data_IF_382691128227
#
_entry.id   IF_382691128227
#
_cell.length_a   1.000
_cell.length_b   1.000
_cell.length_c   1.000
_cell.angle_alpha   90.00
_cell.angle_beta   90.00
_cell.angle_gamma   90.00
#
_symmetry.space_group_name_H-M   'P 1'
#
loop_
_entity.id
_entity.type
_entity.pdbx_description
1 polymer ?
#
# COMPACT_ATOMS: atom_id res chain seq x y z
N UNK A 1 13.39 4.55 -11.09
CA UNK A 1 11.71 3.82 -10.64
C UNK A 1 10.69 4.48 -9.72
N UNK A 2 9.66 4.95 -10.64
CA UNK A 2 9.03 5.79 -9.72
C UNK A 2 8.46 4.59 -8.31
N UNK A 3 7.89 4.87 -7.66
CA UNK A 3 7.60 3.92 -6.66
C UNK A 3 6.16 4.45 -6.64
N UNK A 4 5.26 2.83 -6.78
CA UNK A 4 3.78 2.98 -7.32
C UNK A 4 3.08 3.40 -6.03
N UNK A 5 3.62 3.50 -5.25
CA UNK A 5 2.72 4.03 -3.83
C UNK A 5 3.80 4.73 -3.07
N UNK A 6 3.38 5.68 -2.52
CA UNK A 6 3.73 6.79 -1.68
C UNK A 6 2.81 7.04 -0.30
N UNK A 7 3.43 7.02 0.50
CA UNK A 7 2.97 7.77 2.22
C UNK A 7 2.82 9.26 2.23
N UNK A 8 1.72 9.81 2.74
CA UNK A 8 2.05 11.47 2.75
C UNK A 8 1.12 11.59 3.93
N UNK A 9 1.85 12.28 5.11
CA UNK A 9 2.01 12.79 6.52
C UNK A 9 0.04 13.56 5.73
N UNK A 10 -0.82 13.75 6.46
CA UNK A 10 -1.87 14.25 6.51
C UNK A 10 -1.97 15.22 7.65
N UNK A 11 -3.05 16.60 7.83
CA UNK A 11 -2.70 17.73 8.38
C UNK A 11 -3.20 17.24 9.87
N UNK A 12 -3.71 16.35 10.07
CA UNK A 12 -4.28 15.20 11.38
C UNK A 12 -3.33 14.55 12.50
N UNK A 13 -1.88 14.65 11.50
CA UNK A 13 -0.92 13.72 12.06
C UNK A 13 -1.07 12.25 12.17
N UNK A 14 -1.70 11.95 11.20
CA UNK A 14 -2.11 10.71 10.24
C UNK A 14 -1.38 10.46 8.86
N UNK A 15 -1.30 9.26 8.49
CA UNK A 15 -1.10 8.74 7.30
C UNK A 15 -1.60 8.41 6.11
N UNK A 16 -1.56 8.83 5.37
CA UNK A 16 -2.48 8.28 3.75
C UNK A 16 -1.35 7.47 2.77
N UNK A 17 -1.68 6.92 2.62
CA UNK A 17 -0.90 5.83 1.22
C UNK A 17 -2.10 6.08 -0.28
N UNK A 18 -1.48 6.70 -1.19
CA UNK A 18 -1.79 6.91 -2.64
C UNK A 18 -0.82 6.44 -3.63
N UNK A 19 -1.83 6.05 -4.77
CA UNK A 19 -1.48 5.19 -5.64
C UNK A 19 -0.74 6.90 -6.83
N UNK A 20 0.70 6.74 -6.70
CA UNK A 20 1.18 7.49 -7.70
C UNK A 20 0.65 7.62 -9.07
N UNK A 21 0.30 7.04 -9.78
CA UNK A 21 -0.03 6.44 -11.29
C UNK A 21 -1.81 7.11 -11.08
N UNK A 22 -2.62 7.19 -10.16
CA UNK A 22 -3.80 7.67 -10.32
C UNK A 22 -3.96 8.91 -9.72
N UNK A 23 -3.00 8.92 -8.28
CA UNK A 23 -3.12 10.52 -7.91
C UNK A 23 -4.18 10.06 -6.59
N UNK A 24 -5.04 8.71 -6.43
CA UNK A 24 -6.03 8.49 -5.44
C UNK A 24 -5.28 7.74 -4.20
N UNK A 25 -6.15 7.83 -3.44
CA UNK A 25 -5.62 7.17 -1.99
C UNK A 25 -6.06 5.63 -2.45
N UNK A 26 -5.06 4.48 -1.76
CA UNK A 26 -5.29 3.13 -2.22
C UNK A 26 -6.43 2.59 -1.23
N UNK A 27 -6.80 1.24 -1.81
CA UNK A 27 -8.37 0.80 -1.45
C UNK A 27 -7.60 -0.31 -0.93
N UNK A 28 -7.23 -1.26 0.15
CA UNK A 28 -7.27 -2.71 0.44
C UNK A 28 -8.18 -3.29 0.87
N UNK A 29 -9.17 -4.29 0.16
CA UNK A 29 -10.76 -4.67 0.14
C UNK A 29 -11.18 -3.85 0.28
N UNK A 30 -12.00 -3.52 1.25
CA UNK A 30 -13.05 -2.72 1.40
C UNK A 30 -12.44 -1.22 2.38
N UNK A 31 -11.35 -1.35 2.81
CA UNK A 31 -10.68 -0.61 3.47
C UNK A 31 -9.69 0.72 2.74
N UNK A 32 -9.87 2.29 3.14
CA UNK A 32 -9.43 3.08 2.39
C UNK A 32 -8.11 3.46 3.31
N UNK A 33 -6.57 3.72 2.86
CA UNK A 33 -5.81 3.54 3.65
C UNK A 33 -5.22 4.99 3.95
N UNK A 34 -6.03 5.76 4.70
CA UNK A 34 -5.96 6.76 5.40
C UNK A 34 -6.27 6.88 6.89
N UNK A 35 -5.80 7.90 7.30
CA UNK A 35 -5.76 7.87 8.45
C UNK A 35 -5.46 7.24 9.67
N UNK A 36 -4.14 6.67 9.20
CA UNK A 36 -3.15 5.82 9.58
C UNK A 36 -2.33 6.16 10.49
N UNK A 37 -2.15 5.26 11.45
CA UNK A 37 -0.52 5.94 12.50
C UNK A 37 0.93 5.40 11.48
N UNK A 38 1.70 5.90 12.35
CA UNK A 38 3.27 6.19 11.09
C UNK A 38 3.71 4.84 11.02
N UNK A 39 3.00 3.87 11.94
CA UNK A 39 3.80 1.91 11.70
C UNK A 39 2.91 1.22 11.10
N UNK A 40 1.69 1.84 10.93
CA UNK A 40 0.78 0.83 9.85
C UNK A 40 0.74 1.30 8.65
N UNK A 41 1.57 2.35 8.67
CA UNK A 41 1.67 2.86 7.19
C UNK A 41 2.58 2.03 6.54
N UNK A 42 3.97 2.37 7.32
CA UNK A 42 5.40 2.06 7.00
C UNK A 42 5.00 0.44 6.87
N UNK A 43 4.01 -0.48 7.57
CA UNK A 43 4.17 -2.06 7.03
C UNK A 43 3.03 -1.70 5.88
N UNK A 44 1.88 -1.52 5.57
CA UNK A 44 1.61 -1.57 4.43
C UNK A 44 1.79 -1.49 3.17
N UNK A 45 2.38 -0.10 3.04
CA UNK A 45 3.47 0.41 2.55
C UNK A 45 4.26 -0.83 1.93
N UNK A 46 5.03 -1.23 2.56
CA UNK A 46 6.06 -2.67 2.11
C UNK A 46 5.50 -3.40 2.18
N UNK A 47 3.88 -3.75 2.48
CA UNK A 47 3.05 -4.80 1.84
C UNK A 47 2.56 -4.66 0.48
N UNK A 48 2.56 -3.38 -0.06
CA UNK A 48 2.33 -3.16 -1.39
C UNK A 48 3.34 -2.64 -2.25
N UNK A 49 4.87 -2.86 -1.73
CA UNK A 49 5.78 -2.10 -2.44
C UNK A 49 6.23 -3.90 -2.41
N UNK A 50 6.23 -4.88 -1.97
CA UNK A 50 6.86 -6.25 -1.64
C UNK A 50 6.49 -7.01 -3.25
N UNK A 51 7.38 -7.20 -3.61
CA UNK A 51 7.32 -8.19 -4.94
C UNK A 51 6.29 -9.24 -4.78
N UNK A 52 5.67 -9.61 -5.88
CA UNK A 52 4.42 -10.41 -5.83
C UNK A 52 5.27 -11.65 -5.09
N UNK A 53 4.66 -12.42 -3.87
CA UNK A 53 5.78 -13.88 -3.82
C UNK A 53 4.96 -14.86 -4.66
N UNK A 54 5.70 -15.76 -5.37
CA UNK A 54 6.00 -16.39 -6.41
C UNK A 54 4.31 -17.36 -6.04
N UNK A 55 3.33 -16.88 -6.37
CA UNK A 55 2.18 -18.42 -6.86
C UNK A 55 2.61 -19.52 -7.06
N UNK A 56 3.18 -20.43 -6.44
CA UNK A 56 3.71 -22.13 -6.40
C UNK A 56 2.71 -22.36 -7.39
N UNK A 57 2.64 -22.93 -8.96
CA UNK A 57 1.81 -23.36 -9.66
C UNK A 57 1.98 -24.63 -9.13
N UNK A 58 0.86 -24.73 -8.49
CA UNK A 58 0.24 -26.61 -7.97
C UNK A 58 0.75 -27.31 -9.16
N UNK A 59 1.94 -28.20 -8.73
CA UNK A 59 1.51 -29.24 -9.09
C UNK A 59 0.44 -30.42 -9.35
N UNK A 60 0.29 -30.03 -10.77
CA UNK A 60 -1.05 -31.47 -11.04
C UNK A 60 0.08 -32.13 -12.14
N UNK A 61 0.38 -33.42 -11.55
CA UNK A 61 -0.22 -34.63 -11.46
C UNK A 61 -0.17 -35.53 -12.81
#
# INVERSE_FOLDING_TARGET
MKQKFERILEPTDTWAIFDTSTGEPVIMGTRLLIGLDEQEAEELLASLTAPPKGRNKRSAA
#
